data_IF_638812950907
#
_entry.id   IF_638812950907
#
_cell.length_a   1.000
_cell.length_b   1.000
_cell.length_c   1.000
_cell.angle_alpha   90.00
_cell.angle_beta   90.00
_cell.angle_gamma   90.00
#
_symmetry.space_group_name_H-M   'P 1'
#
loop_
_entity.id
_entity.type
_entity.pdbx_description
1 polymer ?
#
# COMPACT_ATOMS: atom_id res chain seq x y z
N UNK A 1 -3.96 -49.22 37.92
CA UNK A 1 -2.87 -48.40 38.37
C UNK A 1 -2.01 -48.26 36.74
N UNK A 2 -2.69 -47.32 36.00
CA UNK A 2 -1.86 -45.92 35.71
C UNK A 2 -0.95 -46.54 34.82
N UNK A 3 -0.77 -45.66 33.47
CA UNK A 3 -0.21 -44.79 33.41
C UNK A 3 -0.73 -44.45 32.12
N UNK A 4 -1.30 -43.29 32.26
CA UNK A 4 -1.59 -42.18 30.68
C UNK A 4 -0.19 -41.75 30.03
N UNK A 5 -0.01 -42.28 28.90
CA UNK A 5 1.32 -41.80 27.74
C UNK A 5 -0.08 -40.36 27.72
N UNK A 6 0.18 -39.17 28.67
CA UNK A 6 -0.17 -37.76 28.29
C UNK A 6 1.11 -37.44 27.08
N UNK A 7 -0.19 -37.50 25.76
CA UNK A 7 0.66 -36.84 24.45
C UNK A 7 1.40 -35.52 24.27
N UNK A 8 2.39 -35.67 24.52
CA UNK A 8 3.43 -34.76 24.66
C UNK A 8 3.33 -33.68 23.07
N UNK A 9 2.49 -33.44 22.63
CA UNK A 9 2.29 -32.56 21.40
C UNK A 9 3.19 -31.53 21.76
N UNK A 10 3.95 -31.37 21.12
CA UNK A 10 5.15 -30.31 21.25
C UNK A 10 3.99 -28.93 20.98
N UNK A 11 3.35 -27.98 21.63
CA UNK A 11 2.36 -27.30 20.82
C UNK A 11 3.78 -26.21 20.25
N UNK A 12 3.83 -26.49 19.11
CA UNK A 12 4.65 -25.49 17.95
C UNK A 12 4.16 -24.35 17.78
N UNK A 13 4.22 -23.49 18.60
CA UNK A 13 3.82 -21.87 18.61
C UNK A 13 4.10 -21.46 17.13
N UNK A 14 2.69 -21.70 16.50
CA UNK A 14 2.45 -21.11 15.25
C UNK A 14 2.56 -19.61 15.86
N UNK A 15 3.72 -18.91 15.54
CA UNK A 15 4.25 -17.25 15.77
C UNK A 15 4.59 -17.15 14.75
N UNK A 16 2.83 -16.30 14.55
CA UNK A 16 2.78 -15.92 12.96
C UNK A 16 3.52 -14.78 13.09
N UNK A 17 5.05 -14.49 12.67
CA UNK A 17 5.37 -13.41 12.62
C UNK A 17 4.22 -12.26 12.25
N UNK A 18 3.67 -11.83 13.27
CA UNK A 18 3.39 -10.35 12.51
C UNK A 18 4.59 -9.27 12.47
N UNK A 19 5.16 -9.16 11.41
CA UNK A 19 6.12 -8.33 11.17
C UNK A 19 5.62 -7.33 11.14
N UNK A 20 5.43 -6.23 12.31
CA UNK A 20 5.49 -5.18 13.23
C UNK A 20 5.87 -3.76 12.28
N UNK A 21 5.59 -3.54 10.86
CA UNK A 21 5.75 -2.63 10.57
C UNK A 21 6.10 -1.92 11.25
N UNK A 22 7.75 -1.02 11.29
CA UNK A 22 8.50 -0.08 11.29
C UNK A 22 7.59 1.42 11.06
N UNK A 23 7.92 2.22 12.03
CA UNK A 23 7.47 3.61 11.57
C UNK A 23 7.47 3.96 9.98
N UNK A 24 8.70 3.92 9.96
CA UNK A 24 9.19 4.31 8.54
C UNK A 24 8.66 4.12 7.15
N UNK A 25 8.03 2.20 7.55
CA UNK A 25 7.43 1.85 6.64
C UNK A 25 6.32 1.70 6.13
N UNK A 26 5.79 2.19 7.62
CA UNK A 26 4.41 2.72 7.27
C UNK A 26 4.28 4.02 6.50
N UNK A 27 4.81 4.88 6.74
CA UNK A 27 4.96 6.26 6.31
C UNK A 27 5.76 6.50 4.86
N UNK A 28 6.41 4.99 4.39
CA UNK A 28 6.76 4.83 2.94
C UNK A 28 5.75 4.41 1.82
N UNK A 29 4.69 3.16 2.49
CA UNK A 29 3.95 2.41 1.64
C UNK A 29 2.65 3.29 2.26
N UNK A 30 2.13 4.13 3.32
CA UNK A 30 1.11 5.37 2.90
C UNK A 30 1.53 6.10 2.03
N UNK A 31 2.50 6.92 1.85
CA UNK A 31 3.05 7.89 0.51
C UNK A 31 2.85 6.82 -1.00
N UNK A 32 3.28 6.09 -0.80
CA UNK A 32 3.52 4.94 -1.89
C UNK A 32 2.02 4.91 -2.27
N UNK A 33 1.11 4.40 -1.32
CA UNK A 33 -0.34 4.03 -1.35
C UNK A 33 -1.23 5.21 -2.40
N UNK A 34 -1.13 6.61 -1.61
CA UNK A 34 -1.66 7.63 -1.95
C UNK A 34 -1.13 8.68 -3.27
N UNK A 35 0.27 8.38 -3.27
CA UNK A 35 0.76 8.36 -5.24
C UNK A 35 0.47 7.42 -6.09
N UNK A 36 0.22 6.29 -5.90
CA UNK A 36 -0.39 5.36 -7.10
C UNK A 36 -1.55 5.94 -7.47
N UNK A 37 -2.17 5.89 -6.48
CA UNK A 37 -3.43 5.95 -7.07
C UNK A 37 -3.92 7.53 -7.48
N UNK A 38 -2.67 8.78 -6.76
CA UNK A 38 -3.41 10.26 -7.38
C UNK A 38 -2.96 10.08 -9.06
N UNK A 39 -1.65 9.38 -9.03
CA UNK A 39 -1.49 8.98 -10.31
C UNK A 39 -1.99 8.28 -11.17
N UNK A 40 -2.35 7.04 -11.02
CA UNK A 40 -3.36 6.92 -11.68
C UNK A 40 -4.86 7.17 -12.41
N UNK A 41 -5.18 8.01 -11.17
CA UNK A 41 -6.19 9.36 -12.34
C UNK A 41 -5.54 10.51 -12.95
N UNK A 42 -4.49 10.39 -13.54
CA UNK A 42 -3.83 10.99 -13.89
C UNK A 42 -4.01 12.68 -13.43
N UNK A 43 -3.54 12.85 -12.27
CA UNK A 43 -3.37 13.86 -10.98
C UNK A 43 -5.11 14.84 -10.70
N UNK A 44 -6.04 13.94 -11.56
CA UNK A 44 -7.24 14.25 -11.41
C UNK A 44 -8.26 13.80 -10.78
N UNK A 45 -8.80 13.66 -9.67
CA UNK A 45 -9.62 12.61 -8.62
C UNK A 45 -10.72 12.57 -8.91
N UNK A 46 -11.87 11.92 -9.70
CA UNK A 46 -13.17 12.29 -10.38
C UNK A 46 -13.86 12.30 -8.81
N UNK A 47 -14.36 11.41 -8.29
CA UNK A 47 -15.24 11.55 -7.19
C UNK A 47 -14.63 10.47 -6.05
N UNK A 48 -15.67 10.58 -4.27
CA UNK A 48 -14.96 10.38 -3.71
C UNK A 48 -15.15 9.01 -3.84
N UNK A 49 -15.94 8.25 -4.75
CA UNK A 49 -16.13 6.60 -4.70
C UNK A 49 -15.44 6.10 -5.05
N UNK A 50 -14.82 6.91 -6.23
CA UNK A 50 -13.73 6.12 -7.78
C UNK A 50 -12.25 6.16 -6.42
N UNK A 51 -12.35 7.44 -5.67
CA UNK A 51 -10.85 6.87 -4.76
C UNK A 51 -11.15 5.98 -4.03
N UNK A 52 -12.14 5.93 -3.45
CA UNK A 52 -12.50 4.60 -2.03
C UNK A 52 -11.83 3.72 -2.95
N UNK A 53 -12.71 3.14 -4.34
CA UNK A 53 -12.89 2.04 -4.54
C UNK A 53 -11.07 1.78 -4.82
N UNK A 54 -10.07 2.92 -5.60
CA UNK A 54 -8.73 2.39 -6.18
C UNK A 54 -8.32 2.50 -4.78
N UNK A 55 -8.07 3.30 -3.81
CA UNK A 55 -7.38 2.69 -2.57
C UNK A 55 -7.21 1.43 -1.90
N UNK A 56 -9.03 1.36 -1.74
CA UNK A 56 -9.20 -0.31 -2.14
C UNK A 56 -8.00 -1.31 -2.60
N UNK A 57 -8.06 -0.99 -3.82
CA UNK A 57 -7.80 -1.57 -4.93
C UNK A 57 -5.73 -1.91 -4.37
N UNK A 58 -5.72 -0.70 -4.41
CA UNK A 58 -4.10 -0.32 -3.99
C UNK A 58 -3.54 -1.25 -2.33
N UNK A 59 -4.33 -1.04 -1.91
CA UNK A 59 -3.84 -1.46 -0.51
C UNK A 59 -4.29 -2.94 -0.63
N UNK A 60 -4.87 -3.70 -1.59
CA UNK A 60 -4.00 -5.02 -1.48
C UNK A 60 -3.45 -5.81 -1.62
N UNK A 61 -2.84 -4.60 -2.68
CA UNK A 61 -1.07 -4.73 -3.13
C UNK A 61 0.04 -5.10 -1.77
N UNK A 62 -0.13 -4.07 -0.90
CA UNK A 62 0.82 -4.02 0.02
C UNK A 62 0.14 -5.25 1.26
N UNK A 63 0.44 -6.40 0.59
CA UNK A 63 0.60 -7.80 1.86
C UNK A 63 0.51 -7.44 3.10
N UNK A 64 1.91 -7.08 3.99
CA UNK A 64 2.40 -6.62 5.05
C UNK A 64 1.07 -5.02 5.46
N UNK A 65 1.16 -4.48 4.94
CA UNK A 65 0.26 -3.41 4.86
C UNK A 65 -1.32 -3.46 5.21
N UNK A 66 -1.60 -4.22 4.65
CA UNK A 66 -3.27 -3.94 4.16
C UNK A 66 -4.42 -4.26 5.12
N UNK A 67 -4.15 -4.49 6.04
CA UNK A 67 -4.74 -4.78 7.34
C UNK A 67 -5.09 -3.72 7.86
N UNK A 68 -3.87 -2.73 7.89
CA UNK A 68 -3.91 -1.38 8.19
C UNK A 68 -4.42 -0.17 7.59
N UNK A 69 -4.27 -0.23 6.07
CA UNK A 69 -4.13 0.11 4.93
C UNK A 69 -5.96 0.50 4.58
N UNK A 70 -6.60 -0.57 4.67
CA UNK A 70 -8.26 -0.54 4.20
C UNK A 70 -8.90 0.23 5.58
N UNK A 71 -8.81 -0.10 6.89
CA UNK A 71 -9.79 0.65 7.10
C UNK A 71 -8.98 1.79 7.30
N UNK A 72 -8.00 2.20 7.21
CA UNK A 72 -7.23 3.85 7.77
C UNK A 72 -7.68 4.79 6.31
N UNK A 73 -8.01 4.13 5.05
CA UNK A 73 -8.44 4.46 3.36
C UNK A 73 -9.53 4.54 3.84
N UNK A 74 -10.38 4.08 4.06
CA UNK A 74 -12.05 4.29 4.21
C UNK A 74 -12.67 5.34 5.29
N UNK A 75 -11.81 5.24 6.66
CA UNK A 75 -12.70 6.51 7.53
C UNK A 75 -11.66 7.31 7.11
N UNK A 76 -10.88 7.87 6.70
CA UNK A 76 -10.45 9.17 6.28
C UNK A 76 -10.64 9.50 4.82
N UNK A 77 -11.57 8.89 3.91
CA UNK A 77 -11.58 9.03 2.47
C UNK A 77 -11.60 10.45 2.40
N UNK A 78 -12.51 11.04 3.16
CA UNK A 78 -13.15 12.45 2.84
C UNK A 78 -11.55 13.47 3.09
N UNK A 79 -10.57 13.31 4.14
CA UNK A 79 -9.41 14.16 4.17
C UNK A 79 -8.51 13.96 3.08
N UNK A 80 -8.43 12.79 2.46
CA UNK A 80 -7.41 11.99 1.44
C UNK A 80 -8.26 12.78 0.09
N UNK A 81 -9.58 12.94 -0.41
CA UNK A 81 -9.99 13.27 -1.40
C UNK A 81 -9.58 14.66 -1.41
N UNK A 82 -10.01 15.65 -0.36
CA UNK A 82 -9.21 16.83 -0.12
C UNK A 82 -8.49 17.16 -0.02
N UNK A 83 -7.04 16.76 -0.05
CA UNK A 83 -5.73 16.73 -0.16
C UNK A 83 -4.90 16.25 -1.34
N UNK A 84 -6.03 15.21 -2.26
CA UNK A 84 -5.82 15.15 -3.55
C UNK A 84 -6.26 16.63 -4.29
N UNK A 85 -7.34 16.94 -4.11
CA UNK A 85 -8.15 17.50 -4.50
C UNK A 85 -7.37 19.00 -5.13
N UNK A 86 -5.78 19.43 -4.42
CA UNK A 86 -4.91 20.58 -4.10
C UNK A 86 -4.58 20.68 -5.84
N UNK A 87 -3.67 20.98 -6.24
CA UNK A 87 -3.39 21.46 -7.44
C UNK A 87 -1.69 20.89 -7.11
N UNK A 88 -1.03 20.67 -6.27
CA UNK A 88 0.28 20.37 -5.33
C UNK A 88 0.22 19.49 -4.23
N UNK A 89 -0.74 18.22 -4.97
CA UNK A 89 -0.84 17.67 -4.02
C UNK A 89 0.64 16.84 -3.56
N UNK A 90 1.01 16.66 -2.14
CA UNK A 90 1.95 15.89 -1.44
C UNK A 90 1.81 14.88 -0.72
N UNK A 91 2.08 13.41 -1.13
CA UNK A 91 1.12 12.35 -0.03
C UNK A 91 1.63 12.87 1.26
N UNK A 92 2.80 12.84 1.47
CA UNK A 92 3.06 13.21 3.23
C UNK A 92 2.63 13.98 3.75
N UNK A 93 1.83 14.95 3.45
CA UNK A 93 1.29 16.09 4.36
C UNK A 93 0.17 15.12 4.99
N UNK A 94 -0.95 14.67 3.77
CA UNK A 94 -1.79 13.67 4.09
C UNK A 94 -1.51 12.49 5.28
N UNK A 95 -0.38 11.94 4.29
CA UNK A 95 0.06 10.91 5.50
C UNK A 95 0.27 11.35 6.91
N UNK A 96 1.32 12.93 7.53
CA UNK A 96 1.25 12.98 8.58
C UNK A 96 -0.34 13.39 9.48
N UNK A 97 -1.21 13.97 8.57
CA UNK A 97 -2.39 13.88 9.18
C UNK A 97 -3.21 12.55 9.57
N UNK A 98 -2.96 11.20 8.84
CA UNK A 98 -3.55 9.98 8.75
C UNK A 98 -2.32 9.08 10.01
N UNK A 99 -1.50 10.13 10.25
CA UNK A 99 -0.48 9.53 11.34
C UNK A 99 -0.02 8.53 11.06
N UNK A 100 0.52 8.23 9.99
CA UNK A 100 1.68 6.89 9.05
C UNK A 100 2.74 8.17 9.32
N UNK A 101 2.78 9.05 9.19
CA UNK A 101 4.39 9.78 9.03
C UNK A 101 4.40 10.52 10.63
N UNK A 102 5.80 11.33 10.75
CA UNK A 102 6.04 11.87 11.75
C UNK A 102 6.24 13.27 10.89
N UNK A 103 6.55 14.35 11.83
CA UNK A 103 7.46 15.62 11.12
C UNK A 103 8.74 15.23 10.70
N UNK A 104 9.66 14.44 10.99
CA UNK A 104 10.90 14.44 10.36
C UNK A 104 11.44 12.97 9.61
N UNK A 105 10.16 12.72 8.98
CA UNK A 105 10.12 11.40 8.00
C UNK A 105 10.21 12.41 6.65
N UNK A 106 10.85 11.17 5.92
CA UNK A 106 11.39 12.09 4.09
C UNK A 106 10.13 11.76 3.26
N UNK A 107 9.95 13.11 3.20
CA UNK A 107 9.30 12.86 1.46
C UNK A 107 9.51 11.37 0.28
N UNK A 108 8.78 10.44 0.07
CA UNK A 108 9.24 9.56 -1.03
C UNK A 108 9.64 10.41 -2.21
N UNK A 109 10.82 9.58 -2.00
CA UNK A 109 11.37 9.75 -3.99
C UNK A 109 10.94 9.83 -5.00
N UNK A 110 10.88 9.98 -6.10
CA UNK A 110 10.18 8.79 -7.19
C UNK A 110 11.17 7.68 -7.34
N UNK A 111 12.40 7.40 -7.22
CA UNK A 111 12.92 6.45 -7.68
C UNK A 111 12.76 4.98 -6.47
N UNK A 112 12.32 5.54 -5.74
CA UNK A 112 11.96 4.86 -4.90
C UNK A 112 10.35 3.70 -5.21
N UNK A 113 9.74 4.68 -6.24
CA UNK A 113 8.08 4.47 -6.81
C UNK A 113 8.36 3.29 -7.64
N UNK A 114 9.82 3.20 -8.41
CA UNK A 114 9.76 2.88 -9.90
C UNK A 114 10.62 1.21 -8.79
N UNK A 115 11.23 1.06 -7.88
CA UNK A 115 11.87 -0.28 -7.44
C UNK A 115 10.47 -0.81 -6.64
N UNK A 116 10.30 -0.17 -6.14
CA UNK A 116 8.91 -1.55 -5.52
C UNK A 116 7.75 -1.76 -6.99
N UNK A 117 7.76 -0.87 -7.50
CA UNK A 117 6.87 -1.67 -8.80
C UNK A 117 7.55 -2.99 -9.58
N UNK A 118 9.11 -2.50 -9.34
CA UNK A 118 9.43 -3.69 -9.76
C UNK A 118 9.82 -5.30 -9.00
N UNK A 119 9.70 -4.77 -8.10
CA UNK A 119 9.74 -5.67 -6.52
C UNK A 119 7.97 -6.26 -6.92
N UNK A 120 7.40 -5.94 -7.41
CA UNK A 120 5.90 -6.14 -6.95
C UNK A 120 5.58 -6.99 -8.50
N UNK A 121 6.54 -6.71 -10.12
CA UNK A 121 6.47 -6.80 -10.98
C UNK A 121 7.53 -7.99 -11.54
N UNK A 122 7.72 -9.33 -10.62
CA UNK A 122 8.11 -10.63 -11.18
C UNK A 122 6.83 -11.41 -10.50
N UNK A 123 6.98 -12.92 -11.33
CA UNK A 123 5.70 -12.34 -12.58
C UNK A 123 5.21 -13.70 -12.75
N UNK A 124 3.77 -13.48 -13.30
CA UNK A 124 3.29 -14.19 -13.78
C UNK A 124 3.10 -13.63 -15.45
N UNK A 125 3.65 -15.04 -16.49
CA UNK A 125 3.70 -15.32 -17.58
C UNK A 125 2.50 -14.62 -18.29
N UNK A 126 2.37 -14.19 -19.26
CA UNK A 126 1.67 -13.96 -20.93
C UNK A 126 0.97 -13.08 -21.18
N UNK A 127 1.43 -12.30 -21.81
CA UNK A 127 0.48 -11.39 -22.92
C UNK A 127 1.66 -10.76 -23.77
N UNK A 128 2.06 -11.21 -25.09
CA UNK A 128 3.08 -9.94 -26.12
C UNK A 128 1.87 -10.11 -27.29
N UNK A 129 1.57 -8.61 -26.83
CA UNK A 129 0.71 -8.38 -27.92
C UNK A 129 1.13 -7.46 -29.01
N UNK A 130 1.38 -7.91 -30.07
CA UNK A 130 1.42 -7.15 -31.15
C UNK A 130 2.64 -5.96 -31.53
N UNK A 131 3.27 -6.18 -32.24
CA UNK A 131 4.20 -5.21 -33.00
C UNK A 131 3.67 -4.52 -33.66
N UNK A 132 3.43 -2.56 -32.95
CA UNK A 132 3.03 -1.41 -33.83
C UNK A 132 4.50 -1.05 -34.47
N UNK A 133 5.14 -0.85 -35.20
CA UNK A 133 6.57 -0.45 -35.69
C UNK A 133 5.79 1.13 -36.34
N UNK A 134 5.80 2.20 -36.03
CA UNK A 134 6.11 3.51 -36.32
C UNK A 134 6.69 3.72 -37.05
N UNK A 135 6.54 4.35 -38.49
CA UNK A 135 7.21 5.10 -39.76
C UNK A 135 6.80 3.77 -40.81
N UNK A 136 6.48 4.02 -42.02
CA UNK A 136 6.02 3.64 -43.38
C UNK A 136 5.05 3.12 -43.74
#
# INVERSE_FOLDING_TARGET
>A
MHWLFIGLVPLAVLISATSMLSLQEKCELCQMALRTVFSHFGAKVPSRRKLLHQLKHECRRHFNYRRRCLPLMKQNCDVIFHGMANNSFRPIEVCLILKECKEHDSSISVEFVDFYKEATAFPLVGFTDDIYNPFD
#
